data_IF_698059515988
#
_entry.id   IF_698059515988
#
_cell.length_a   1.000
_cell.length_b   1.000
_cell.length_c   1.000
_cell.angle_alpha   90.00
_cell.angle_beta   90.00
_cell.angle_gamma   90.00
#
_symmetry.space_group_name_H-M   'P 1'
#
loop_
_entity.id
_entity.type
_entity.pdbx_description
1 polymer ?
#
# COMPACT_ATOMS: atom_id res chain seq x y z
N UNK A 1 -46.40 2.08 -10.96
CA UNK A 1 -45.75 0.44 -11.02
C UNK A 1 -44.13 0.38 -10.99
N UNK A 2 -44.09 1.41 -12.31
CA UNK A 2 -42.01 1.39 -12.73
C UNK A 2 -40.88 1.50 -11.21
N UNK A 3 -41.49 2.77 -10.67
CA UNK A 3 -40.90 2.49 -9.51
C UNK A 3 -40.56 1.33 -8.24
N UNK A 4 -41.82 0.79 -8.12
CA UNK A 4 -41.85 -0.41 -7.18
C UNK A 4 -40.95 -1.72 -7.87
N UNK A 5 -41.53 -1.85 -9.45
CA UNK A 5 -40.70 -2.89 -10.04
C UNK A 5 -39.26 -2.64 -9.97
N UNK A 6 -38.78 -1.24 -9.98
CA UNK A 6 -37.16 -0.82 -9.55
C UNK A 6 -36.79 -0.89 -8.82
N UNK A 7 -37.64 -0.50 -7.31
CA UNK A 7 -37.12 -0.49 -6.14
C UNK A 7 -36.90 -2.67 -5.80
N UNK A 8 -37.77 -3.47 -6.78
CA UNK A 8 -37.67 -4.82 -6.19
C UNK A 8 -36.60 -5.77 -7.04
N UNK A 9 -36.35 -4.63 -7.99
CA UNK A 9 -34.83 -4.91 -9.07
C UNK A 9 -33.51 -4.43 -8.18
N UNK A 10 -33.84 -3.40 -7.92
CA UNK A 10 -32.58 -2.91 -7.32
C UNK A 10 -32.86 -3.70 -5.90
N UNK A 11 -33.41 -4.24 -4.97
CA UNK A 11 -33.07 -5.51 -3.78
C UNK A 11 -32.44 -7.10 -4.51
N UNK A 12 -32.83 -7.76 -5.76
CA UNK A 12 -32.62 -8.28 -6.19
C UNK A 12 -31.42 -8.62 -7.18
N UNK A 13 -30.80 -7.71 -7.34
CA UNK A 13 -29.58 -7.44 -7.95
C UNK A 13 -28.58 -7.42 -7.59
N UNK A 14 -27.80 -7.66 -7.92
CA UNK A 14 -25.96 -7.78 -6.10
C UNK A 14 -25.74 -6.15 -6.43
N UNK A 15 -25.71 -5.33 -5.80
CA UNK A 15 -25.27 -4.01 -5.61
C UNK A 15 -24.14 -3.86 -6.26
N UNK A 16 -23.03 -2.82 -6.72
CA UNK A 16 -21.92 -2.55 -7.20
C UNK A 16 -20.70 -3.17 -6.92
N UNK A 17 -20.77 -2.78 -5.77
CA UNK A 17 -19.46 -3.19 -4.15
C UNK A 17 -19.31 -4.44 -4.37
N UNK A 18 -20.88 -5.19 -4.31
CA UNK A 18 -20.86 -7.05 -3.87
C UNK A 18 -20.19 -7.35 -5.39
N UNK A 19 -20.31 -7.05 -6.65
CA UNK A 19 -19.83 -7.32 -7.83
C UNK A 19 -18.74 -7.06 -8.03
N UNK A 20 -18.09 -5.86 -7.68
CA UNK A 20 -16.58 -5.96 -7.26
C UNK A 20 -15.95 -6.36 -6.72
N UNK A 21 -16.56 -7.06 -5.30
CA UNK A 21 -15.72 -7.70 -4.27
C UNK A 21 -16.21 -9.15 -4.58
N UNK A 22 -16.97 -9.80 -5.70
CA UNK A 22 -16.99 -11.53 -6.23
C UNK A 22 -15.98 -11.24 -6.83
N UNK A 23 -15.60 -10.15 -7.82
CA UNK A 23 -14.53 -10.31 -8.81
C UNK A 23 -13.23 -10.56 -8.39
N UNK A 24 -13.11 -8.97 -7.22
CA UNK A 24 -11.54 -9.13 -6.79
C UNK A 24 -11.41 -10.80 -5.43
N UNK A 25 -12.61 -11.07 -5.07
CA UNK A 25 -12.06 -12.83 -4.72
C UNK A 25 -11.60 -13.96 -5.74
N UNK A 26 -12.43 -13.67 -6.87
CA UNK A 26 -11.79 -14.76 -7.73
C UNK A 26 -10.49 -14.42 -8.16
N UNK A 27 -10.18 -13.25 -8.28
CA UNK A 27 -8.37 -12.79 -8.49
C UNK A 27 -7.40 -13.25 -7.56
N UNK A 28 -8.27 -13.06 -5.93
CA UNK A 28 -7.81 -14.03 -4.55
C UNK A 28 -7.54 -15.30 -4.70
N UNK A 29 -8.62 -16.17 -5.41
CA UNK A 29 -7.84 -17.31 -5.55
C UNK A 29 -7.34 -18.24 -6.61
N UNK A 30 -6.88 -17.29 -6.98
CA UNK A 30 -6.03 -16.85 -8.61
C UNK A 30 -4.52 -16.52 -8.51
N UNK A 31 -4.43 -16.44 -7.11
CA UNK A 31 -3.29 -16.45 -6.28
C UNK A 31 -3.20 -14.25 -6.56
N UNK A 32 -3.40 -14.03 -7.39
CA UNK A 32 -3.67 -12.34 -8.26
C UNK A 32 -4.18 -11.29 -7.49
N UNK A 33 -3.21 -11.00 -6.24
CA UNK A 33 -3.84 -10.26 -5.40
C UNK A 33 -4.03 -8.83 -5.35
N UNK A 34 -2.52 -8.74 -6.76
CA UNK A 34 -2.28 -7.51 -7.23
C UNK A 34 -4.27 -6.76 -7.73
N UNK A 35 -4.30 -7.56 -8.91
CA UNK A 35 -5.40 -6.78 -9.51
C UNK A 35 -6.66 -7.42 -8.72
N UNK A 36 -6.66 -7.65 -7.90
CA UNK A 36 -7.97 -7.72 -6.59
C UNK A 36 -7.76 -6.22 -5.98
N UNK A 37 -6.73 -5.48 -5.72
CA UNK A 37 -6.23 -4.47 -4.70
C UNK A 37 -7.24 -3.11 -5.35
N UNK A 38 -7.30 -2.78 -6.75
CA UNK A 38 -8.00 -1.68 -6.76
C UNK A 38 -9.74 -1.72 -7.19
N UNK A 39 -10.18 -3.39 -7.15
CA UNK A 39 -11.56 -3.34 -7.01
C UNK A 39 -12.14 -3.74 -5.71
N UNK A 40 -11.47 -4.41 -4.74
CA UNK A 40 -11.02 -3.83 -3.05
C UNK A 40 -11.21 -2.74 -2.52
N UNK A 41 -10.75 -1.63 -2.99
CA UNK A 41 -10.27 -0.36 -2.74
C UNK A 41 -11.56 0.75 -3.71
N UNK A 42 -12.26 0.73 -4.44
CA UNK A 42 -13.26 1.06 -4.88
C UNK A 42 -14.53 0.20 -4.07
N UNK A 43 -14.51 -0.96 -4.16
CA UNK A 43 -16.17 -1.83 -3.05
C UNK A 43 -15.96 -1.32 -1.99
N UNK A 44 -14.77 -0.72 -1.07
CA UNK A 44 -14.94 -0.25 0.59
C UNK A 44 -15.66 1.28 0.18
N UNK A 45 -15.14 2.15 -0.72
CA UNK A 45 -15.70 3.37 -0.74
C UNK A 45 -17.22 3.31 -1.17
N UNK A 46 -17.41 2.46 -2.06
CA UNK A 46 -18.87 2.38 -2.32
C UNK A 46 -19.79 2.28 -0.94
N UNK A 47 -19.32 1.30 -0.29
CA UNK A 47 -20.21 0.53 0.08
C UNK A 47 -20.19 1.54 1.68
N UNK A 48 -19.32 2.61 1.79
CA UNK A 48 -19.00 3.41 2.62
C UNK A 48 -18.66 3.21 3.96
N UNK A 49 -17.21 2.37 3.58
CA UNK A 49 -16.25 1.61 4.51
C UNK A 49 -16.77 0.34 4.98
N UNK A 50 -17.29 -0.37 4.22
CA UNK A 50 -17.75 -1.80 4.90
C UNK A 50 -17.07 -2.29 5.49
N UNK A 51 -16.87 -2.85 6.93
CA UNK A 51 -16.16 -3.88 7.91
C UNK A 51 -15.47 -5.29 6.93
N UNK A 52 -16.75 -5.82 6.46
CA UNK A 52 -16.47 -7.17 5.69
C UNK A 52 -15.20 -6.68 4.72
N UNK A 53 -15.74 -5.38 3.58
CA UNK A 53 -14.72 -5.70 2.62
C UNK A 53 -13.84 -5.02 3.07
N UNK A 54 -13.77 -3.96 3.88
CA UNK A 54 -12.57 -3.62 4.77
C UNK A 54 -11.49 -4.47 5.21
N UNK A 55 -11.78 -5.81 5.57
CA UNK A 55 -11.41 -7.04 5.96
C UNK A 55 -10.82 -7.63 4.89
N UNK A 56 -11.50 -7.66 3.41
CA UNK A 56 -10.20 -8.79 2.61
C UNK A 56 -9.77 -7.63 1.93
N UNK A 57 -9.88 -6.32 2.02
CA UNK A 57 -9.00 -5.50 1.77
C UNK A 57 -7.76 -5.50 2.41
N UNK A 58 -7.84 -5.35 3.73
CA UNK A 58 -6.86 -5.43 4.77
C UNK A 58 -5.51 -6.57 4.67
N UNK A 59 -6.51 -7.74 4.02
CA UNK A 59 -6.13 -9.17 4.00
C UNK A 59 -5.40 -8.86 2.76
N UNK A 60 -5.92 -8.38 1.88
CA UNK A 60 -4.97 -8.88 0.72
C UNK A 60 -3.74 -7.57 0.25
N UNK A 61 -4.03 -6.51 0.96
CA UNK A 61 -2.81 -5.22 1.18
C UNK A 61 -1.96 -6.43 2.22
N UNK A 62 -1.67 -6.65 3.01
CA UNK A 62 -1.01 -7.74 3.98
C UNK A 62 -0.49 -8.68 2.69
N UNK A 63 -1.08 -9.53 2.27
CA UNK A 63 -0.45 -10.33 0.66
C UNK A 63 0.64 -9.95 -0.24
N UNK A 64 -0.05 -8.60 -0.16
CA UNK A 64 0.82 -7.55 -1.00
C UNK A 64 2.18 -6.70 -0.33
N UNK A 65 2.20 -7.05 0.87
CA UNK A 65 3.55 -6.48 1.90
C UNK A 65 3.25 -5.22 2.25
N UNK A 66 2.04 -4.27 2.00
CA UNK A 66 1.50 -3.10 2.46
C UNK A 66 0.82 -3.04 4.07
N UNK A 67 1.46 -3.48 4.82
CA UNK A 67 1.28 -3.58 6.47
C UNK A 67 0.42 -2.22 6.58
N UNK A 68 1.13 -1.18 6.31
CA UNK A 68 0.63 0.38 6.87
C UNK A 68 -1.06 0.00 6.29
N UNK A 69 -0.57 0.05 5.10
CA UNK A 69 -1.97 0.79 4.26
C UNK A 69 -2.88 -0.54 4.89
N UNK A 70 -2.74 -2.20 5.43
CA UNK A 70 -3.87 -2.68 6.10
C UNK A 70 -4.11 -2.08 7.29
N UNK A 71 -2.96 -1.29 8.22
CA UNK A 71 -3.18 -1.18 9.67
C UNK A 71 -4.47 0.11 9.30
N UNK A 72 -4.31 1.07 8.18
CA UNK A 72 -5.16 2.13 8.29
C UNK A 72 -6.19 1.76 8.11
N UNK A 73 -6.56 0.90 7.03
CA UNK A 73 -7.90 0.24 7.15
C UNK A 73 -8.39 -0.47 8.07
N UNK A 74 -7.93 -1.14 8.73
CA UNK A 74 -8.39 -2.18 10.29
C UNK A 74 -8.67 -0.49 10.69
N UNK A 75 -8.05 0.37 11.23
CA UNK A 75 -8.46 1.41 12.57
C UNK A 75 -9.46 1.65 11.95
N UNK A 76 -10.21 1.61 10.60
CA UNK A 76 -11.72 2.34 10.51
C UNK A 76 -12.75 1.73 10.88
N UNK A 77 -12.62 0.23 11.13
CA UNK A 77 -13.74 -0.71 11.53
C UNK A 77 -14.10 -0.92 12.86
N UNK A 78 -15.45 -0.64 13.32
CA UNK A 78 -15.68 -0.38 14.52
C UNK A 78 -15.93 -1.27 15.45
N UNK A 79 -15.51 -1.20 17.28
CA UNK A 79 -15.30 -2.02 17.95
C UNK A 79 -16.20 -3.35 17.20
N UNK A 80 -17.41 -3.27 17.42
CA UNK A 80 -18.34 -4.14 17.11
C UNK A 80 -17.78 -5.01 16.45
N UNK A 81 -17.55 -4.93 15.40
CA UNK A 81 -17.35 -5.60 13.99
C UNK A 81 -15.72 -6.35 14.13
N UNK A 82 -15.12 -6.21 15.55
CA UNK A 82 -13.64 -6.95 15.54
C UNK A 82 -13.57 -7.90 15.94
N UNK A 83 -14.02 -8.76 15.20
CA UNK A 83 -14.26 -10.19 15.50
C UNK A 83 -12.23 -11.01 15.44
N UNK A 84 -12.33 -11.97 15.30
CA UNK A 84 -11.24 -13.33 15.12
C UNK A 84 -10.56 -13.10 13.89
N UNK A 85 -11.05 -12.80 13.01
CA UNK A 85 -10.78 -12.42 11.52
C UNK A 85 -9.78 -11.09 11.71
N UNK A 86 -10.27 -10.06 12.06
CA UNK A 86 -9.61 -8.91 12.67
C UNK A 86 -8.47 -9.26 13.61
N UNK A 87 -8.69 -9.71 15.00
CA UNK A 87 -7.97 -9.75 15.26
C UNK A 87 -6.46 -10.24 14.90
N UNK A 88 -6.95 -11.54 14.06
CA UNK A 88 -5.57 -12.67 13.29
C UNK A 88 -4.64 -11.66 12.40
N UNK A 89 -5.21 -10.22 11.70
CA UNK A 89 -4.96 -9.39 10.83
C UNK A 89 -3.89 -8.38 11.53
N UNK A 90 -4.32 -8.07 12.64
CA UNK A 90 -3.79 -7.04 13.72
C UNK A 90 -2.01 -8.19 14.41
N UNK A 91 -2.87 -9.26 14.21
CA UNK A 91 -1.31 -9.94 15.06
C UNK A 91 -0.26 -10.49 13.70
N UNK A 92 -0.94 -10.67 12.36
CA UNK A 92 0.04 -10.40 11.39
C UNK A 92 0.57 -9.71 11.16
N UNK A 93 0.16 -8.03 11.08
CA UNK A 93 0.76 -7.30 10.37
C UNK A 93 1.64 -7.09 11.49
N UNK A 94 1.62 -7.12 12.97
CA UNK A 94 2.30 -6.90 13.84
C UNK A 94 3.45 -7.64 13.64
N UNK A 95 3.58 -9.62 13.09
CA UNK A 95 5.10 -9.79 12.74
C UNK A 95 5.65 -9.80 12.12
N UNK A 96 4.65 -9.13 10.50
CA UNK A 96 5.69 -8.30 9.87
C UNK A 96 6.28 -6.87 9.72
N UNK A 97 5.56 -5.96 10.63
CA UNK A 97 6.28 -5.15 11.07
C UNK A 97 7.43 -5.77 12.04
N UNK A 98 7.68 -6.76 12.71
CA UNK A 98 8.57 -6.94 13.46
C UNK A 98 9.58 -7.27 12.90
N UNK A 99 9.37 -8.25 11.64
CA UNK A 99 10.47 -8.79 10.78
C UNK A 99 10.46 -8.08 9.64
N UNK A 100 10.09 -6.90 9.25
CA UNK A 100 10.83 -5.71 8.75
C UNK A 100 11.91 -5.24 9.62
N UNK A 101 11.88 -4.97 10.44
CA UNK A 101 12.90 -4.41 11.42
C UNK A 101 14.09 -5.43 11.44
N UNK A 102 14.83 -5.32 10.49
CA UNK A 102 16.00 -6.36 10.40
C UNK A 102 17.41 -5.71 10.81
N UNK A 103 18.16 -6.57 11.52
CA UNK A 103 19.71 -6.03 11.87
C UNK A 103 20.36 -5.27 10.99
N UNK A 104 20.17 -5.49 9.21
CA UNK A 104 20.52 -4.79 8.47
C UNK A 104 20.77 -3.64 7.96
N UNK A 105 18.94 -3.64 7.92
CA UNK A 105 18.36 -1.96 8.32
C UNK A 105 18.13 -1.38 9.53
N UNK A 106 18.88 -1.75 10.65
CA UNK A 106 18.76 -0.95 11.63
C UNK A 106 20.51 -0.31 11.79
N UNK A 107 21.23 -1.49 11.12
CA UNK A 107 23.05 -0.81 11.03
C UNK A 107 22.92 -0.06 9.94
N UNK A 108 22.43 0.14 8.69
CA UNK A 108 21.87 0.97 7.66
C UNK A 108 21.42 2.11 8.14
N UNK A 109 20.40 2.18 8.75
CA UNK A 109 19.79 3.44 9.44
C UNK A 109 20.62 4.19 10.34
N UNK A 110 21.43 3.52 10.79
CA UNK A 110 22.72 3.93 12.01
C UNK A 110 23.66 4.74 11.00
N UNK A 111 24.18 4.21 9.74
CA UNK A 111 25.06 4.88 9.35
C UNK A 111 24.55 5.64 8.50
N UNK A 112 23.10 5.74 7.88
CA UNK A 112 22.45 7.10 7.26
C UNK A 112 22.42 8.03 8.31
N UNK A 113 21.69 8.14 9.72
CA UNK A 113 21.93 8.93 10.48
C UNK A 113 23.73 9.29 10.69
N UNK A 114 24.55 8.89 11.00
CA UNK A 114 26.35 9.43 10.87
C UNK A 114 26.66 10.37 9.76
N UNK A 115 25.68 10.00 8.30
CA UNK A 115 26.33 10.22 7.38
C UNK A 115 25.38 10.72 6.13
N UNK A 116 24.33 11.61 6.79
CA UNK A 116 22.91 12.10 6.54
C UNK A 116 23.16 13.01 5.17
N UNK A 117 24.21 13.23 4.32
CA UNK A 117 24.51 13.47 3.06
C UNK A 117 25.19 12.70 1.89
N UNK A 118 25.20 11.17 2.61
CA UNK A 118 25.39 10.19 1.75
C UNK A 118 24.52 9.48 0.85
N UNK A 119 24.43 9.94 -0.08
CA UNK A 119 22.96 9.49 -1.30
C UNK A 119 23.28 7.97 -1.61
N UNK A 120 24.69 7.38 -1.84
CA UNK A 120 25.38 6.28 -2.14
C UNK A 120 24.06 5.21 -0.77
N UNK A 121 24.76 5.86 0.63
CA UNK A 121 24.40 4.62 1.38
C UNK A 121 22.77 4.73 1.82
N UNK A 122 22.44 6.07 1.72
CA UNK A 122 20.82 6.57 1.62
C UNK A 122 20.04 5.81 0.88
N UNK A 123 20.60 5.14 -0.69
CA UNK A 123 20.39 4.46 -1.53
C UNK A 123 19.73 2.35 -1.03
N UNK A 124 21.02 2.65 -0.31
CA UNK A 124 21.12 1.30 0.16
C UNK A 124 20.10 1.13 0.97
N UNK A 125 19.68 1.76 2.03
CA UNK A 125 19.02 1.78 2.59
C UNK A 125 17.70 1.60 2.33
N UNK A 126 17.35 2.58 1.30
CA UNK A 126 16.20 2.37 0.52
C UNK A 126 15.42 1.45 -0.37
N UNK A 127 16.77 0.71 -0.68
CA UNK A 127 16.25 -0.72 -1.07
C UNK A 127 15.99 -1.89 -0.67
N UNK A 128 16.31 -1.74 1.02
CA UNK A 128 16.28 -2.59 1.87
C UNK A 128 14.79 -2.63 2.19
N UNK A 129 14.81 -1.22 2.74
CA UNK A 129 12.91 -0.61 3.33
C UNK A 129 12.19 -1.19 2.27
N UNK A 130 12.33 -0.90 1.14
CA UNK A 130 11.73 -1.11 0.00
C UNK A 130 11.42 -2.70 -0.05
N UNK A 131 12.51 -4.00 -0.19
CA UNK A 131 12.48 -5.26 0.01
C UNK A 131 11.60 -5.77 0.81
N UNK A 132 11.46 -5.09 2.33
CA UNK A 132 10.23 -5.21 3.66
C UNK A 132 9.23 -4.63 3.52
N UNK A 133 8.26 -4.40 2.17
CA UNK A 133 7.79 -3.48 1.88
C UNK A 133 7.35 -1.85 2.91
N UNK A 134 8.52 -1.38 3.51
CA UNK A 134 8.32 0.12 4.13
C UNK A 134 8.80 1.28 2.97
N UNK A 135 7.90 0.93 2.06
CA UNK A 135 7.87 2.01 1.13
C UNK A 135 7.80 3.08 0.77
N UNK A 136 6.99 3.45 2.12
CA UNK A 136 6.93 5.46 2.57
C UNK A 136 8.50 5.92 2.39
N UNK A 137 9.07 5.28 3.63
CA UNK A 137 10.27 5.44 4.13
C UNK A 137 11.18 5.38 3.52
N UNK A 138 11.46 4.51 2.28
CA UNK A 138 12.51 4.32 1.17
C UNK A 138 11.77 5.43 0.28
N UNK A 139 10.56 5.76 -0.32
CA UNK A 139 10.72 6.50 -1.20
C UNK A 139 11.25 7.94 -0.95
N UNK A 140 10.46 8.48 0.74
CA UNK A 140 10.74 9.65 1.47
C UNK A 140 12.43 9.88 1.31
N UNK A 141 12.98 8.94 1.74
CA UNK A 141 14.69 9.11 1.98
C UNK A 141 15.23 9.39 0.55
N UNK A 142 14.86 8.35 -0.57
CA UNK A 142 15.32 8.90 -1.74
C UNK A 142 15.00 10.08 -2.08
N UNK A 143 14.12 10.82 -1.97
CA UNK A 143 13.05 12.13 -2.63
C UNK A 143 13.58 12.79 -1.05
N UNK A 144 14.16 13.38 -0.40
CA UNK A 144 14.77 14.12 0.07
C UNK A 144 16.52 14.15 -0.22
N UNK A 145 17.17 13.46 -0.81
CA UNK A 145 18.30 13.56 -1.58
C UNK A 145 18.45 14.41 -3.16
N UNK A 146 16.77 13.88 -3.91
CA UNK A 146 16.77 14.21 -5.18
C UNK A 146 16.13 15.72 -4.93
N UNK A 147 15.34 16.36 -4.15
CA UNK A 147 15.09 17.83 -4.07
C UNK A 147 16.68 18.51 -3.79
N UNK A 148 17.57 17.76 -3.35
CA UNK A 148 18.98 18.62 -2.70
C UNK A 148 19.64 18.12 -4.40
N UNK A 149 19.99 17.31 -4.98
CA UNK A 149 20.52 17.14 -6.53
C UNK A 149 19.46 15.69 -7.12
N UNK A 150 19.32 15.86 -7.80
CA UNK A 150 18.78 14.93 -8.96
C UNK A 150 19.79 13.70 -9.26
N UNK A 151 21.16 14.01 -9.32
CA UNK A 151 22.63 13.52 -10.05
C UNK A 151 22.58 12.99 -8.79
N UNK A 152 22.33 12.58 -7.34
CA UNK A 152 22.72 11.64 -6.46
C UNK A 152 23.24 10.61 -6.21
N UNK A 153 24.34 10.19 -5.71
CA UNK A 153 24.78 8.90 -5.73
C UNK A 153 24.71 8.31 -7.44
N UNK A 154 25.47 9.38 -8.63
CA UNK A 154 25.87 9.10 -9.57
C UNK A 154 24.40 9.04 -10.35
N UNK A 155 23.21 9.22 -10.38
CA UNK A 155 22.29 9.03 -11.09
C UNK A 155 21.43 7.70 -10.57
N UNK A 156 21.87 6.97 -9.43
CA UNK A 156 21.65 6.14 -8.83
C UNK A 156 20.24 6.01 -7.93
N UNK A 157 20.24 7.16 -7.20
CA UNK A 157 18.87 7.61 -6.25
C UNK A 157 17.75 7.69 -7.31
N UNK A 158 18.02 8.22 -8.17
CA UNK A 158 16.99 8.57 -9.01
C UNK A 158 16.00 6.75 -9.78
N UNK A 159 17.55 6.57 -10.33
CA UNK A 159 17.10 4.95 -11.00
C UNK A 159 16.28 4.24 -9.88
N UNK A 160 16.78 4.21 -8.54
CA UNK A 160 16.05 3.48 -7.49
C UNK A 160 14.91 3.83 -7.31
N UNK A 161 14.73 5.07 -6.95
CA UNK A 161 13.32 5.83 -7.35
C UNK A 161 12.29 5.63 -7.68
N UNK A 162 12.44 5.17 -9.17
CA UNK A 162 11.85 5.30 -10.38
C UNK A 162 11.41 3.73 -10.29
N UNK A 163 12.29 3.08 -10.09
CA UNK A 163 11.99 1.35 -10.14
C UNK A 163 10.99 0.73 -8.78
N UNK A 164 11.17 1.56 -7.37
CA UNK A 164 10.13 1.39 -6.81
C UNK A 164 8.79 2.00 -7.74
N UNK A 165 8.64 3.19 -7.78
CA UNK A 165 7.54 3.98 -8.18
C UNK A 165 6.90 2.62 -9.30
N UNK A 166 7.59 2.29 -10.32
CA UNK A 166 7.16 1.24 -10.92
C UNK A 166 6.51 -0.19 -10.58
N UNK A 167 7.03 -0.18 -9.27
CA UNK A 167 7.14 -1.64 -8.62
C UNK A 167 5.64 -1.57 -7.81
N UNK A 168 5.20 -0.41 -7.36
CA UNK A 168 4.13 -0.50 -7.01
C UNK A 168 2.80 -0.01 -7.57
N UNK A 169 3.24 0.19 -8.84
CA UNK A 169 2.15 0.55 -10.09
C UNK A 169 1.40 1.56 -10.19
N UNK A 170 0.54 1.57 -11.22
CA UNK A 170 -0.16 3.34 -11.61
C UNK A 170 -0.97 3.38 -10.67
N UNK A 171 -1.88 2.06 -9.86
CA UNK A 171 -3.16 2.71 -9.57
C UNK A 171 -2.39 2.97 -8.29
N UNK A 172 -1.45 2.82 -7.77
CA UNK A 172 -1.00 2.86 -6.32
C UNK A 172 -0.90 4.17 -5.97
N UNK A 173 -1.44 5.25 -4.43
CA UNK A 173 -1.56 6.16 -4.35
C UNK A 173 -0.56 6.86 -3.62
N UNK A 174 0.42 5.81 -3.00
CA UNK A 174 1.89 6.59 -2.68
C UNK A 174 2.52 6.68 -3.48
N UNK A 175 3.00 5.79 -4.88
CA UNK A 175 3.10 6.07 -5.83
C UNK A 175 3.12 7.36 -6.95
N UNK A 176 1.59 7.39 -6.76
CA UNK A 176 1.19 8.83 -7.86
C UNK A 176 1.34 10.04 -6.99
N UNK A 177 1.48 10.40 -5.45
CA UNK A 177 1.97 11.10 -4.57
C UNK A 177 3.68 11.38 -4.89
N UNK A 178 4.14 10.75 -5.00
CA UNK A 178 5.52 10.49 -5.55
C UNK A 178 6.41 10.91 -6.81
N UNK A 179 5.21 10.58 -7.67
CA UNK A 179 5.40 10.88 -9.52
C UNK A 179 4.90 12.36 -9.28
N UNK A 180 4.27 12.75 -8.80
CA UNK A 180 3.53 14.18 -8.83
C UNK A 180 4.64 15.53 -8.44
N UNK A 181 5.38 14.11 -7.18
CA UNK A 181 6.26 15.52 -6.65
C UNK A 181 7.89 15.30 -7.16
N UNK A 182 8.30 13.87 -8.04
CA UNK A 182 9.59 14.28 -8.99
C UNK A 182 9.12 14.73 -10.33
N UNK A 183 8.14 14.87 -10.68
CA UNK A 183 7.65 16.02 -11.95
C UNK A 183 7.79 16.98 -11.71
N UNK A 184 7.33 17.73 -10.55
CA UNK A 184 7.51 19.08 -10.20
C UNK A 184 8.92 19.54 -9.58
N UNK A 185 9.84 18.38 -9.66
CA UNK A 185 11.26 19.02 -9.47
C UNK A 185 12.05 18.77 -11.16
N UNK A 186 11.23 17.81 -11.76
CA UNK A 186 11.90 18.19 -13.21
C UNK A 186 11.46 19.19 -14.29
N UNK A 187 10.88 20.16 -13.83
CA UNK A 187 9.74 21.30 -14.39
C UNK A 187 9.30 22.12 -13.82
#
# INVERSE_FOLDING_TARGET
PEEVIRALLEKVLPSEEELKARQAIEFIEAGNHADALPLLKEAWQISNQSSEIGLLLAETQIALNRSDEAEAVLKTIPLQDQDTRYQGLVAQIELLKQAADTPEIQQLQQQVASNPQDAALATQLAIQLHQVGRNEESLELLFSHLKKDLTAADGQARKTFQEILAALGTGDALASKYRRQLYALLY
#
